data_IF_163817323386
#
_entry.id   IF_163817323386
#
_cell.length_a   1.000
_cell.length_b   1.000
_cell.length_c   1.000
_cell.angle_alpha   90.00
_cell.angle_beta   90.00
_cell.angle_gamma   90.00
#
_symmetry.space_group_name_H-M   'P 1'
#
loop_
_entity.id
_entity.type
_entity.pdbx_description
1 polymer ?
#
# COMPACT_ATOMS: atom_id res chain seq x y z
N UNK A 1 -7.77 -7.80 -7.59
CA UNK A 1 -7.98 -6.76 -6.95
C UNK A 1 -7.69 -6.63 -5.61
N UNK A 2 -6.91 -6.34 -4.71
CA UNK A 2 -6.45 -6.49 -3.32
C UNK A 2 -5.63 -5.23 -2.81
N UNK A 3 -5.97 -5.21 -1.11
CA UNK A 3 -5.07 -3.59 -1.14
C UNK A 3 -4.08 -4.20 -0.23
N UNK A 4 -3.20 -3.34 0.08
CA UNK A 4 -2.43 -3.62 0.76
C UNK A 4 -1.91 -2.37 1.63
N UNK A 5 -1.85 -2.36 2.80
CA UNK A 5 -1.17 -1.76 3.71
C UNK A 5 0.43 -1.69 4.27
N UNK A 6 0.42 0.06 3.99
CA UNK A 6 2.65 0.00 3.94
C UNK A 6 2.16 0.36 5.49
N UNK A 7 2.85 0.21 6.40
CA UNK A 7 3.38 0.84 7.73
C UNK A 7 4.52 1.26 7.96
N UNK A 8 4.87 2.14 8.01
CA UNK A 8 6.58 2.68 8.19
C UNK A 8 6.50 4.27 9.12
N UNK A 9 8.26 4.43 9.71
CA UNK A 9 8.20 5.46 10.42
C UNK A 9 8.36 6.65 9.60
N UNK A 10 8.52 6.49 8.33
CA UNK A 10 8.91 7.85 7.28
C UNK A 10 8.63 7.69 6.16
N UNK A 11 8.09 8.95 5.51
CA UNK A 11 7.11 8.70 4.02
C UNK A 11 8.70 8.62 3.34
N UNK A 12 10.15 8.36 3.42
CA UNK A 12 11.02 8.07 2.92
C UNK A 12 10.93 6.14 2.20
N UNK A 13 10.67 5.60 3.54
CA UNK A 13 10.40 4.30 3.61
C UNK A 13 9.32 3.68 2.94
N UNK A 14 8.51 4.38 2.76
CA UNK A 14 7.37 4.49 2.29
C UNK A 14 7.11 3.99 0.40
N UNK A 15 7.86 5.04 0.29
CA UNK A 15 7.84 5.37 -1.38
C UNK A 15 9.16 4.39 -2.02
N UNK A 16 9.95 4.19 -1.18
CA UNK A 16 11.18 3.17 -1.18
C UNK A 16 10.71 1.80 -1.54
N UNK A 17 9.45 1.06 -0.62
CA UNK A 17 8.57 -0.14 -0.24
C UNK A 17 7.53 -0.05 -1.44
N UNK A 18 7.62 1.16 -2.51
CA UNK A 18 5.88 1.18 -3.05
C UNK A 18 6.97 0.64 -4.42
N UNK A 19 8.59 1.17 -4.25
CA UNK A 19 8.83 1.42 -5.77
C UNK A 19 9.35 -0.38 -5.46
N UNK A 20 9.90 -0.87 -4.81
CA UNK A 20 9.73 -2.49 -4.49
C UNK A 20 8.93 -2.91 -4.72
N UNK A 21 7.63 -2.74 -4.35
CA UNK A 21 7.09 -3.52 -4.74
C UNK A 21 6.33 -3.47 -6.40
N UNK A 22 6.33 -2.45 -7.21
CA UNK A 22 6.57 -2.71 -8.39
C UNK A 22 7.50 -3.01 -9.31
N UNK A 23 8.77 -2.68 -8.52
CA UNK A 23 9.33 -2.99 -9.83
C UNK A 23 10.44 -4.24 -9.32
N UNK A 24 10.41 -4.77 -8.13
CA UNK A 24 11.24 -6.26 -7.67
C UNK A 24 9.68 -7.20 -7.40
N UNK A 25 8.56 -6.99 -6.99
CA UNK A 25 7.52 -8.21 -6.73
C UNK A 25 6.54 -7.89 -7.83
N UNK A 26 6.84 -7.17 -8.94
CA UNK A 26 6.27 -6.73 -10.41
C UNK A 26 4.41 -6.91 -9.83
N UNK A 27 4.37 -6.02 -8.59
CA UNK A 27 2.67 -5.68 -8.42
C UNK A 27 2.72 -4.69 -9.36
N UNK A 28 1.04 -4.44 -9.55
CA UNK A 28 0.43 -3.62 -10.35
C UNK A 28 -0.07 -2.50 -9.65
N UNK A 29 -0.13 -1.67 -8.81
CA UNK A 29 -0.31 -0.60 -8.22
C UNK A 29 -1.79 0.30 -8.90
N UNK A 30 -2.82 0.22 -8.55
CA UNK A 30 -3.92 1.16 -9.33
C UNK A 30 -4.35 2.13 -8.89
N UNK A 31 -3.95 3.60 -9.74
CA UNK A 31 -4.10 4.49 -8.55
C UNK A 31 -2.95 4.93 -8.03
N UNK A 32 -3.71 6.30 -7.43
CA UNK A 32 -2.64 6.70 -6.56
C UNK A 32 -2.50 6.04 -5.07
N UNK A 33 -1.40 5.49 -4.40
CA UNK A 33 -1.55 5.33 -2.75
C UNK A 33 -2.24 6.19 -2.55
N UNK A 34 -2.97 5.93 -1.32
CA UNK A 34 -3.69 6.47 0.01
C UNK A 34 -3.34 6.73 1.71
N UNK A 35 -2.78 8.08 1.65
CA UNK A 35 -2.77 8.33 3.55
C UNK A 35 -3.68 7.97 4.18
N UNK A 36 -3.96 6.99 5.40
CA UNK A 36 -3.78 6.47 6.01
C UNK A 36 -3.99 6.67 7.62
N UNK A 37 -4.89 7.12 8.55
CA UNK A 37 -4.69 7.41 9.51
C UNK A 37 -3.75 5.92 10.21
N UNK A 38 -2.98 6.75 11.51
CA UNK A 38 -1.52 5.63 11.79
C UNK A 38 -2.87 4.86 12.90
N UNK A 39 -3.41 5.62 14.13
CA UNK A 39 -4.06 4.82 14.83
C UNK A 39 -5.18 3.48 13.89
N UNK A 40 -6.00 4.14 13.42
CA UNK A 40 -6.63 2.96 12.18
C UNK A 40 -6.01 1.90 11.44
N UNK A 41 -4.49 2.54 10.88
CA UNK A 41 -3.77 0.89 10.30
C UNK A 41 -3.28 0.07 11.15
N UNK A 42 -2.90 0.96 12.25
CA UNK A 42 -2.07 -0.25 13.28
C UNK A 42 -3.31 -0.96 13.92
N UNK A 43 -4.85 -0.71 14.07
CA UNK A 43 -5.66 -1.30 14.91
C UNK A 43 -5.88 -2.59 13.76
N UNK A 44 -6.06 -2.17 12.98
CA UNK A 44 -6.17 -2.93 11.39
C UNK A 44 -4.65 -3.89 11.25
N UNK A 45 -3.87 -4.05 11.14
CA UNK A 45 -3.04 -5.22 11.31
C UNK A 45 -2.56 -5.54 12.45
N UNK A 46 -3.28 -5.33 13.78
CA UNK A 46 -3.37 -5.79 14.96
C UNK A 46 -4.51 -6.98 14.63
N UNK A 47 -5.57 -6.00 14.28
CA UNK A 47 -7.13 -7.17 13.95
C UNK A 47 -6.04 -8.58 13.09
N UNK A 48 -5.54 -8.16 12.01
CA UNK A 48 -5.44 -8.59 10.93
C UNK A 48 -4.09 -9.92 11.41
N UNK A 49 -3.25 -9.44 11.97
CA UNK A 49 -2.34 -10.22 12.42
C UNK A 49 -2.33 -11.04 13.77
N UNK A 50 -3.96 -10.89 14.54
CA UNK A 50 -4.03 -11.11 16.05
C UNK A 50 -2.92 -11.12 16.48
N UNK A 51 -2.29 -9.95 16.42
CA UNK A 51 -1.19 -10.45 17.67
C UNK A 51 -1.08 -8.64 18.08
N UNK A 52 0.14 -8.66 19.27
CA UNK A 52 0.23 -7.22 19.55
C UNK A 52 1.25 -6.06 18.65
N UNK A 53 1.30 -5.10 17.98
CA UNK A 53 1.92 -4.46 16.97
C UNK A 53 3.41 -4.13 17.95
N UNK A 54 4.60 -4.98 17.49
CA UNK A 54 5.95 -4.38 17.99
C UNK A 54 6.03 -3.39 18.09
N UNK A 55 5.60 -2.26 16.94
CA UNK A 55 6.40 -0.80 16.74
C UNK A 55 4.50 -0.38 15.91
N UNK A 56 4.59 1.19 16.39
CA UNK A 56 3.59 2.06 15.98
C UNK A 56 4.11 2.63 14.26
N UNK A 57 3.24 2.95 13.26
CA UNK A 57 3.31 3.60 12.61
C UNK A 57 3.31 5.19 12.96
N UNK A 58 4.37 5.52 12.21
CA UNK A 58 3.81 7.19 11.99
C UNK A 58 3.26 7.41 10.47
N UNK A 59 3.64 6.76 9.74
CA UNK A 59 3.22 6.72 8.45
C UNK A 59 2.59 5.53 7.72
N UNK A 60 1.14 5.77 7.78
CA UNK A 60 0.31 4.66 6.65
C UNK A 60 -0.01 4.82 5.84
N UNK A 61 0.04 3.83 4.84
CA UNK A 61 -0.56 4.13 3.16
C UNK A 61 -1.20 2.96 2.78
N UNK A 62 -2.33 3.02 2.15
CA UNK A 62 -2.93 2.32 1.62
C UNK A 62 -2.28 2.18 -0.08
N UNK A 63 -2.66 1.03 -0.58
CA UNK A 63 -2.46 0.67 -1.46
C UNK A 63 -3.25 -0.24 -2.34
N UNK A 64 -4.36 -0.08 -3.89
CA UNK A 64 -5.11 -1.14 -4.58
C UNK A 64 -3.73 -1.63 -5.43
N UNK A 65 -3.64 -3.00 -5.52
CA UNK A 65 -3.42 -3.66 -6.74
C UNK A 65 -3.99 -4.57 -7.32
N UNK A 66 -3.61 -5.08 -9.04
CA UNK A 66 -4.55 -5.18 -9.74
C UNK A 66 -4.52 -6.52 -9.36
N UNK A 67 -3.45 -7.78 -8.83
CA UNK A 67 -3.45 -8.93 -8.27
C UNK A 67 -4.31 -9.37 -7.80
N UNK A 68 -4.26 -10.43 -7.09
CA UNK A 68 -5.25 -11.15 -6.02
C UNK A 68 -4.16 -11.31 -4.75
N UNK A 69 -5.06 -11.72 -3.81
CA UNK A 69 -4.49 -12.02 -2.44
C UNK A 69 -3.36 -12.48 -2.25
N UNK A 70 -3.02 -13.91 -3.02
CA UNK A 70 -2.42 -15.23 -2.97
C UNK A 70 -1.00 -14.72 -3.80
N UNK A 71 -1.41 -14.17 -5.10
CA UNK A 71 -0.26 -13.74 -5.64
C UNK A 71 0.30 -12.72 -4.86
N UNK A 72 -0.20 -11.69 -4.67
CA UNK A 72 0.24 -10.86 -3.74
C UNK A 72 1.31 -10.72 -2.63
N UNK A 73 0.82 -11.77 -1.89
CA UNK A 73 1.66 -12.56 -1.04
C UNK A 73 2.53 -13.20 -1.45
N UNK A 74 2.47 -13.93 -2.21
CA UNK A 74 3.65 -14.78 -2.80
C UNK A 74 4.86 -13.95 -3.53
N UNK A 75 4.57 -12.72 -3.76
CA UNK A 75 5.43 -11.59 -4.58
C UNK A 75 6.47 -10.53 -4.18
N UNK A 76 5.48 -10.38 -2.69
CA UNK A 76 6.02 -9.47 -1.20
C UNK A 76 6.79 -10.40 -0.61
N UNK A 77 6.44 -11.88 -0.60
CA UNK A 77 7.66 -12.55 0.42
C UNK A 77 8.55 -12.61 -0.09
N UNK A 78 8.69 -12.27 -1.72
CA UNK A 78 10.14 -13.00 -2.25
C UNK A 78 11.32 -11.58 -2.31
N UNK A 79 10.47 -9.97 -1.57
CA UNK A 79 11.40 -9.02 -1.49
C UNK A 79 11.65 -8.68 0.06
N UNK A 80 12.66 -7.68 0.25
CA UNK A 80 13.03 -7.20 1.61
C UNK A 80 12.46 -5.68 1.94
N UNK A 81 11.54 -5.30 1.70
CA UNK A 81 11.11 -4.04 1.97
C UNK A 81 11.33 -2.89 2.87
N UNK A 82 11.84 -1.92 2.97
CA UNK A 82 12.11 -1.45 4.25
C UNK A 82 10.87 -0.82 5.29
N UNK A 83 9.79 -0.76 4.50
CA UNK A 83 8.33 -0.73 5.23
C UNK A 83 7.68 -2.12 6.07
N UNK A 84 6.54 -1.80 6.75
CA UNK A 84 5.83 -3.22 7.28
C UNK A 84 4.97 -3.27 6.38
N UNK A 85 4.92 -4.64 5.48
CA UNK A 85 3.61 -4.93 4.24
C UNK A 85 2.57 -5.63 4.97
N UNK A 86 1.24 -5.70 4.90
CA UNK A 86 0.08 -6.19 4.93
C UNK A 86 -0.56 -6.32 4.10
N UNK A 87 -0.80 -7.35 3.16
CA UNK A 87 -1.46 -7.35 2.47
C UNK A 87 -3.15 -8.13 3.38
N UNK A 88 -4.13 -7.02 2.74
CA UNK A 88 -5.46 -7.44 2.97
C UNK A 88 -6.44 -8.09 2.32
N UNK A 89 -6.69 -9.67 2.22
CA UNK A 89 -7.61 -9.89 1.00
C UNK A 89 -9.32 -9.96 1.44
N UNK A 90 -10.40 -9.70 0.63
CA UNK A 90 -11.05 -9.40 0.75
C UNK A 90 -11.96 -10.70 2.06
N UNK A 91 -11.52 -11.56 2.29
CA UNK A 91 -11.82 -12.09 3.36
C UNK A 91 -12.32 -11.18 4.97
N UNK A 92 -11.24 -10.22 4.66
CA UNK A 92 -11.32 -9.53 5.63
C UNK A 92 -12.25 -8.77 5.97
N UNK A 93 -12.75 -8.07 6.67
CA UNK A 93 -13.82 -7.06 7.31
C UNK A 93 -13.68 -5.54 7.12
N UNK A 94 -12.26 -5.47 7.20
CA UNK A 94 -11.16 -4.49 7.05
C UNK A 94 -10.76 -4.18 5.97
N UNK A 95 -11.07 -4.95 4.45
CA UNK A 95 -10.86 -4.84 3.58
C UNK A 95 -12.39 -4.32 3.02
N UNK A 96 -13.46 -4.54 3.11
CA UNK A 96 -14.79 -3.80 2.50
C UNK A 96 -14.48 -2.31 3.10
N UNK A 97 -14.14 -2.43 4.84
CA UNK A 97 -14.13 -0.86 5.51
C UNK A 97 -12.90 0.23 4.91
N UNK A 98 -12.01 -0.29 4.40
CA UNK A 98 -11.02 0.16 3.81
C UNK A 98 -11.36 0.68 2.03
N UNK A 99 -12.24 -0.20 1.67
CA UNK A 99 -12.60 0.43 0.43
C UNK A 99 -13.39 1.12 0.26
N UNK A 100 -14.31 1.41 1.39
CA UNK A 100 -15.36 2.63 1.22
C UNK A 100 -14.92 3.50 1.56
N UNK A 101 -13.85 3.89 2.05
CA UNK A 101 -12.74 5.12 2.86
C UNK A 101 -11.96 5.40 1.43
N UNK A 102 -11.42 4.66 0.73
CA UNK A 102 -10.36 4.42 0.41
C UNK A 102 -10.37 5.93 -1.01
N UNK A 103 -11.70 6.57 -1.24
CA UNK A 103 -11.43 7.44 -2.50
C UNK A 103 -12.07 8.78 -1.23
N UNK A 104 -11.84 8.92 -0.52
CA UNK A 104 -11.83 10.00 0.84
C UNK A 104 -10.54 10.57 1.59
N UNK A 105 -9.39 9.12 1.45
CA UNK A 105 -8.39 9.76 1.92
C UNK A 105 -7.63 10.37 1.12
N UNK A 106 -6.78 11.00 1.75
CA UNK A 106 -5.68 11.73 0.83
C UNK A 106 -4.86 11.28 -0.01
N UNK A 107 -4.47 11.85 -0.68
CA UNK A 107 -3.64 11.22 -1.49
C UNK A 107 -1.77 11.30 -0.88
N UNK A 108 -0.97 10.55 -1.36
CA UNK A 108 0.55 10.30 -1.22
C UNK A 108 0.60 11.33 -1.86
N UNK A 109 1.80 12.29 -1.48
CA UNK A 109 2.75 12.90 -2.69
C UNK A 109 3.83 12.25 -2.57
N UNK A 110 4.73 12.73 -3.73
CA UNK A 110 5.90 12.05 -4.27
C UNK A 110 5.76 10.75 -4.68
N UNK A 111 4.78 9.82 -4.73
CA UNK A 111 4.79 8.63 -5.44
C UNK A 111 4.87 9.04 -6.87
N UNK A 112 5.83 8.48 -8.04
CA UNK A 112 5.81 8.19 -9.33
C UNK A 112 5.49 6.80 -9.70
N UNK A 113 4.74 6.29 -9.93
CA UNK A 113 4.32 4.83 -10.58
C UNK A 113 5.57 4.47 -11.60
N UNK A 114 6.32 3.25 -11.41
CA UNK A 114 7.08 3.08 -12.02
C UNK A 114 6.53 2.26 -13.93
N UNK A 115 6.55 3.15 -14.43
CA UNK A 115 5.41 3.26 -15.85
C UNK A 115 4.39 3.55 -16.21
N UNK A 116 3.51 4.17 -16.28
CA UNK A 116 2.74 4.31 -17.72
C UNK A 116 3.63 5.58 -18.66
N UNK A 117 4.52 4.89 -19.93
CA UNK A 117 5.46 5.38 -20.88
C UNK A 117 4.44 6.35 -21.93
N UNK A 118 2.78 6.18 -21.44
CA UNK A 118 1.69 6.74 -22.49
C UNK A 118 0.88 7.84 -21.51
N UNK A 119 1.40 8.18 -20.18
CA UNK A 119 0.95 9.97 -19.81
C UNK A 119 1.57 10.87 -20.56
N UNK A 120 1.26 11.15 -21.61
CA UNK A 120 1.19 12.40 -22.29
C UNK A 120 1.68 13.49 -21.28
N UNK A 121 3.05 14.08 -21.37
CA UNK A 121 3.43 15.26 -20.52
C UNK A 121 2.54 16.08 -21.02
N UNK A 122 2.02 16.93 -20.08
CA UNK A 122 1.36 18.40 -20.38
C UNK A 122 2.42 18.98 -21.29
N UNK A 123 1.95 18.70 -22.85
CA UNK A 123 2.77 19.70 -23.49
C UNK A 123 2.50 21.16 -23.13
N UNK A 124 3.76 22.20 -22.79
CA UNK A 124 3.85 23.67 -22.28
C UNK A 124 3.30 24.23 -23.19
N UNK A 125 2.19 24.76 -23.37
CA UNK A 125 2.30 25.92 -24.09
C UNK A 125 2.87 27.13 -24.30
#
# INVERSE_FOLDING_TARGET
>A
MTLILIRAENQTKILNSLADIERHAGLKINGTPRIMENSMADKYAQSILNAKLRSRSKIAVVVSVQEDATRSILQIKKIHPPAHILVISKEYTQWEKIKKIFNTLPPLKGYYSAKNPNLKKPRKK
#
